data_IF_036595757698
#
_entry.id   IF_036595757698
#
_cell.length_a   1.000
_cell.length_b   1.000
_cell.length_c   1.000
_cell.angle_alpha   90.00
_cell.angle_beta   90.00
_cell.angle_gamma   90.00
#
_symmetry.space_group_name_H-M   'P 1'
#
loop_
_entity.id
_entity.type
_entity.pdbx_description
1 polymer ?
#
# COMPACT_ATOMS: atom_id res chain seq x y z
N UNK A 1 6.81 2.36 -26.82
CA UNK A 1 7.22 2.57 -26.32
C UNK A 1 6.81 2.25 -25.09
N UNK A 2 7.23 2.68 -24.35
CA UNK A 2 7.26 2.34 -23.17
C UNK A 2 6.55 3.03 -22.07
N UNK A 3 5.25 3.51 -22.65
CA UNK A 3 4.20 3.70 -21.30
C UNK A 3 4.19 3.09 -20.46
N UNK A 4 4.36 1.92 -20.90
CA UNK A 4 4.10 0.84 -19.21
C UNK A 4 5.10 1.09 -18.06
N UNK A 5 6.41 1.78 -18.54
CA UNK A 5 6.94 2.72 -17.65
C UNK A 5 6.93 4.14 -17.08
N UNK A 6 5.72 4.18 -17.34
CA UNK A 6 5.40 5.48 -16.79
C UNK A 6 5.17 5.17 -15.33
N UNK A 7 4.62 6.61 -14.51
CA UNK A 7 5.01 6.90 -12.71
C UNK A 7 3.74 5.61 -12.37
N UNK A 8 3.53 5.03 -11.30
CA UNK A 8 2.29 4.74 -11.10
C UNK A 8 0.89 5.62 -10.83
N UNK A 9 -0.41 5.50 -11.27
CA UNK A 9 -1.08 6.10 -11.08
C UNK A 9 -2.14 6.45 -9.64
N UNK A 10 -1.89 5.02 -8.97
CA UNK A 10 -3.26 4.54 -8.17
C UNK A 10 -2.18 3.97 -7.53
N UNK A 11 -1.79 4.89 -5.95
CA UNK A 11 -1.47 3.86 -4.91
C UNK A 11 -2.17 3.45 -4.15
N UNK A 12 -1.85 2.54 -3.35
CA UNK A 12 -2.57 2.01 -2.24
C UNK A 12 -1.60 1.76 -0.96
N UNK A 13 -1.62 2.69 0.10
CA UNK A 13 -0.48 2.35 1.41
C UNK A 13 -1.38 1.96 2.32
N UNK A 14 -0.67 0.85 3.11
CA UNK A 14 -1.30 -0.26 4.09
C UNK A 14 -0.54 -0.07 5.51
N UNK A 15 -0.14 0.92 6.06
CA UNK A 15 0.19 0.42 7.43
C UNK A 15 -0.44 -0.16 8.53
N UNK A 16 0.40 -0.71 8.71
CA UNK A 16 0.21 -1.69 10.07
C UNK A 16 -0.63 -0.36 11.56
N UNK A 17 -2.09 -0.38 11.39
CA UNK A 17 -2.56 0.19 11.92
C UNK A 17 -1.73 -0.19 14.03
N UNK A 18 -1.59 -1.04 14.34
CA UNK A 18 -0.91 -1.35 15.57
C UNK A 18 0.30 -0.74 16.12
N UNK A 19 1.01 -0.04 14.65
CA UNK A 19 2.31 0.69 15.35
C UNK A 19 2.51 2.25 14.69
N UNK A 20 2.31 2.74 15.70
CA UNK A 20 2.59 4.21 15.76
C UNK A 20 3.41 4.73 14.59
N UNK A 21 4.61 4.30 14.58
CA UNK A 21 5.77 4.67 13.42
C UNK A 21 5.45 3.90 12.18
N UNK A 22 3.96 3.10 12.54
CA UNK A 22 3.99 3.36 10.24
C UNK A 22 2.98 3.66 10.18
N UNK A 23 2.02 4.38 11.24
CA UNK A 23 1.23 5.69 11.13
C UNK A 23 1.72 6.56 10.73
N UNK A 24 2.49 7.07 11.48
CA UNK A 24 3.63 8.37 10.94
C UNK A 24 4.42 8.20 9.82
N UNK A 25 4.84 7.12 9.46
CA UNK A 25 5.80 6.97 7.94
C UNK A 25 4.37 6.82 6.97
N UNK A 26 3.25 6.66 7.33
CA UNK A 26 2.40 6.75 6.18
C UNK A 26 1.92 7.82 5.91
N UNK A 27 2.06 8.89 6.96
CA UNK A 27 1.52 10.10 6.51
C UNK A 27 2.45 11.02 5.99
N UNK A 28 3.85 10.54 5.96
CA UNK A 28 4.86 11.61 5.32
C UNK A 28 4.85 10.81 3.85
N UNK A 29 4.84 9.38 3.83
CA UNK A 29 4.45 9.25 1.83
C UNK A 29 3.20 9.67 1.37
N UNK A 30 2.16 9.52 2.04
CA UNK A 30 0.99 10.29 1.81
C UNK A 30 1.07 11.92 1.05
N UNK A 31 1.96 12.41 2.32
CA UNK A 31 2.26 14.01 1.91
C UNK A 31 3.31 13.86 0.73
N UNK A 32 4.28 13.24 0.42
CA UNK A 32 4.99 12.89 -0.72
C UNK A 32 4.45 12.89 -1.90
N UNK A 33 3.35 11.59 -2.11
CA UNK A 33 2.51 11.62 -2.54
C UNK A 33 1.49 12.31 -3.44
N UNK A 34 1.02 13.32 -2.37
CA UNK A 34 0.50 14.33 -2.92
C UNK A 34 1.32 15.49 -3.71
N UNK A 35 2.28 15.80 -3.13
CA UNK A 35 2.94 16.85 -4.02
C UNK A 35 3.57 15.91 -5.09
N UNK A 36 3.18 15.34 -5.76
CA UNK A 36 4.12 14.54 -6.28
C UNK A 36 2.43 13.99 -7.40
N UNK A 37 1.25 15.00 -6.56
CA UNK A 37 -0.16 14.51 -7.40
C UNK A 37 -0.43 13.23 -8.39
N UNK A 38 -0.08 12.52 -7.08
CA UNK A 38 -0.03 10.65 -7.06
C UNK A 38 -1.33 10.03 -6.52
N UNK A 39 -2.19 9.87 -7.05
CA UNK A 39 -3.66 9.19 -6.65
C UNK A 39 -2.90 8.41 -5.66
N UNK A 40 -3.56 8.53 -4.43
CA UNK A 40 -2.98 7.71 -3.26
C UNK A 40 -4.59 7.58 -2.25
N UNK A 41 -4.47 6.25 -1.41
CA UNK A 41 -4.96 6.21 -0.40
C UNK A 41 -4.38 5.41 0.41
N UNK A 42 -4.71 5.75 2.12
CA UNK A 42 -4.34 5.21 3.26
C UNK A 42 -5.26 4.02 3.42
N UNK A 43 -4.92 2.55 3.74
CA UNK A 43 -6.04 2.14 3.98
C UNK A 43 -5.12 1.04 5.27
N UNK A 44 -5.72 1.13 6.95
CA UNK A 44 -4.71 0.69 7.53
C UNK A 44 -5.29 -0.57 7.93
N UNK A 45 -4.03 -1.21 8.45
CA UNK A 45 -4.12 -3.06 8.40
C UNK A 45 -4.09 -3.26 10.43
N UNK A 46 -5.01 -3.61 10.41
CA UNK A 46 -4.98 -4.08 11.36
C UNK A 46 -5.04 -5.90 11.30
N UNK A 47 -4.16 -6.67 12.38
CA UNK A 47 -3.44 -8.32 12.16
C UNK A 47 -4.85 -8.60 12.18
N UNK A 48 -6.04 -8.38 13.34
CA UNK A 48 -7.14 -9.26 13.45
C UNK A 48 -8.45 -9.01 12.33
N UNK A 49 -7.89 -7.52 11.60
CA UNK A 49 -9.30 -7.43 10.91
C UNK A 49 -9.12 -7.07 10.01
N UNK A 50 -7.98 -7.61 8.86
CA UNK A 50 -7.88 -8.06 7.29
C UNK A 50 -8.73 -7.58 6.50
N UNK A 51 -10.16 -8.04 7.36
CA UNK A 51 -11.60 -8.56 6.32
C UNK A 51 -12.43 -7.37 6.90
N UNK A 52 -13.23 -6.80 5.66
CA UNK A 52 -13.05 -7.58 4.26
C UNK A 52 -12.30 -6.60 3.79
N UNK A 53 -11.62 -7.57 2.96
CA UNK A 53 -10.36 -7.44 2.39
C UNK A 53 -10.58 -6.09 1.26
N UNK A 54 -9.67 -5.08 1.11
CA UNK A 54 -9.97 -3.70 0.60
C UNK A 54 -9.71 -4.41 -0.88
N UNK A 55 -10.34 -3.77 -1.62
CA UNK A 55 -10.69 -3.78 -3.32
C UNK A 55 -9.44 -3.44 -3.71
N UNK A 56 -8.56 -4.47 -4.21
CA UNK A 56 -7.24 -4.38 -4.38
C UNK A 56 -6.82 -3.99 -6.08
N UNK A 57 -8.25 -4.10 -6.72
CA UNK A 57 -8.39 -4.58 -8.15
C UNK A 57 -7.97 -2.59 -8.67
N UNK A 58 -7.82 -2.53 -9.34
CA UNK A 58 -7.53 -0.63 -9.82
C UNK A 58 -6.30 -0.16 -9.26
N UNK A 59 -5.63 -0.58 -8.64
CA UNK A 59 -4.70 -0.04 -7.37
C UNK A 59 -3.22 -0.46 -8.67
N UNK A 60 -2.68 0.40 -8.91
CA UNK A 60 -0.94 0.19 -9.67
C UNK A 60 0.16 -0.67 -8.40
N UNK A 61 0.29 -0.31 -7.36
CA UNK A 61 1.49 -0.66 -6.42
C UNK A 61 0.36 -0.22 -5.23
N UNK A 62 0.77 -1.42 -4.54
CA UNK A 62 0.23 -1.39 -2.68
C UNK A 62 1.68 -1.07 -2.26
N UNK A 63 1.67 -0.30 -0.91
CA UNK A 63 3.11 -0.07 -0.11
C UNK A 63 2.58 -0.20 1.02
N UNK A 64 3.08 -1.63 1.84
CA UNK A 64 2.59 -2.17 3.35
C UNK A 64 4.24 -1.25 4.16
N UNK A 65 3.56 -0.75 5.29
CA UNK A 65 4.44 -0.08 6.41
C UNK A 65 4.58 -0.73 7.88
N UNK A 66 5.02 -1.74 8.16
CA UNK A 66 5.02 -2.04 9.38
C UNK A 66 5.46 -3.77 9.72
N UNK A 67 6.49 -3.37 8.48
CA UNK A 67 7.31 -4.94 8.78
C UNK A 67 6.89 -6.22 8.52
N UNK A 68 7.80 -7.49 8.34
CA UNK A 68 7.25 -8.73 7.71
C UNK A 68 6.04 -9.06 7.68
N UNK A 69 5.56 -8.96 9.10
CA UNK A 69 4.17 -9.75 8.91
C UNK A 69 2.86 -9.08 8.33
N UNK A 70 3.17 -7.87 8.21
CA UNK A 70 2.15 -7.12 7.21
C UNK A 70 2.52 -7.41 5.93
N UNK A 71 3.73 -7.15 5.74
CA UNK A 71 4.38 -7.75 4.05
C UNK A 71 3.63 -8.77 3.78
N UNK A 72 3.95 -9.87 4.26
CA UNK A 72 3.22 -11.59 4.20
C UNK A 72 1.97 -11.77 3.60
N UNK A 73 1.06 -11.23 4.80
CA UNK A 73 -0.31 -10.99 4.90
C UNK A 73 -0.76 -10.14 3.47
N UNK A 74 -0.51 -8.94 3.88
CA UNK A 74 -0.65 -8.18 2.13
C UNK A 74 -0.29 -9.14 1.06
N UNK A 75 0.76 -9.85 1.13
CA UNK A 75 1.52 -10.55 -0.24
C UNK A 75 0.79 -11.44 -0.33
N UNK A 76 -0.40 -12.19 -0.09
CA UNK A 76 -0.85 -13.46 0.06
C UNK A 76 -2.15 -12.62 -0.62
N UNK A 77 -2.55 -11.40 -0.54
CA UNK A 77 -3.83 -10.52 -1.17
C UNK A 77 -3.29 -10.14 -2.70
N UNK A 78 -2.03 -10.07 -2.84
CA UNK A 78 -1.27 -8.88 -3.72
C UNK A 78 -0.96 -10.22 -4.79
N UNK A 79 -0.10 -11.15 -4.57
CA UNK A 79 1.02 -12.42 -5.62
C UNK A 79 -0.87 -12.92 -6.52
N UNK A 80 -1.77 -13.00 -5.96
CA UNK A 80 -3.03 -13.94 -7.13
C UNK A 80 -3.05 -12.90 -7.80
N UNK A 81 -3.35 -11.47 -7.69
CA UNK A 81 -3.67 -10.19 -8.44
C UNK A 81 -2.62 -10.13 -9.38
N UNK A 82 -1.12 -10.02 -9.26
CA UNK A 82 -0.45 -9.71 -10.28
C UNK A 82 0.34 -8.55 -9.28
N UNK A 83 -0.36 -7.87 -8.42
CA UNK A 83 0.09 -6.49 -8.25
C UNK A 83 1.23 -6.60 -7.83
N UNK A 84 1.94 -5.23 -7.85
CA UNK A 84 3.25 -4.68 -7.24
C UNK A 84 3.42 -4.32 -5.90
N UNK A 85 4.43 -4.87 -5.33
CA UNK A 85 3.97 -5.34 -3.49
C UNK A 85 5.27 -4.51 -3.14
N UNK A 86 5.28 -3.14 -2.36
CA UNK A 86 6.22 -3.04 -1.63
C UNK A 86 6.23 -2.51 -0.38
N UNK A 87 7.45 -3.40 0.20
CA UNK A 87 7.69 -3.31 1.91
C UNK A 87 8.28 -2.41 2.68
N UNK A 88 7.91 -1.95 3.64
CA UNK A 88 8.94 -0.29 4.41
C UNK A 88 8.78 -1.17 5.64
#
# INVERSE_FOLDING_TARGET
MISNLSAPERILVMPNAELPKAIALSEEISQYLAQKHINHRIYSYQYEHLMPAPDLLGWDVIITVGGDGTLLRVGHLCVPLGLPLLGI
#
